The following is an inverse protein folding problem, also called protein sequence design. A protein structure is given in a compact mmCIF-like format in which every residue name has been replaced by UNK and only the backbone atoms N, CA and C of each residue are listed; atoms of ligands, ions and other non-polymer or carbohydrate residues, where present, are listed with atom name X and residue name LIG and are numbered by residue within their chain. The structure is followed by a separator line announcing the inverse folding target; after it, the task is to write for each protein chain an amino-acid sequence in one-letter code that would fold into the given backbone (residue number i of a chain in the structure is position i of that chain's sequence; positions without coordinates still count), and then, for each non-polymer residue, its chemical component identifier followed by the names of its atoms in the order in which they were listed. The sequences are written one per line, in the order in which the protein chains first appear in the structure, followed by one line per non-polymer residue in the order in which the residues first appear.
data_IF_926489863735
#
_entry.id   IF_926489863735
#
_cell.length_a   1.000
_cell.length_b   1.000
_cell.length_c   1.000
_cell.angle_alpha   90.00
_cell.angle_beta   90.00
_cell.angle_gamma   90.00
#
_symmetry.space_group_name_H-M   'P 1'
#
loop_
_entity.id
_entity.type
_entity.pdbx_description
1 polymer ?
#
# COMPACT_ATOMS: atom_id res chain seq x y z
N UNK A 1 2.67 -16.79 -1.74
CA UNK A 1 1.65 -17.13 -1.40
C UNK A 1 0.74 -16.40 -0.53
N UNK A 2 0.06 -15.33 -1.30
CA UNK A 2 -0.39 -14.60 -0.01
C UNK A 2 -1.61 -15.19 0.66
N UNK A 3 -1.92 -15.41 1.78
CA UNK A 3 -2.94 -15.79 2.78
C UNK A 3 -4.31 -15.06 2.32
N UNK A 4 -5.09 -15.47 1.59
CA UNK A 4 -6.20 -14.79 1.18
C UNK A 4 -6.97 -13.61 2.08
N UNK A 5 -7.58 -13.36 1.97
CA UNK A 5 -8.68 -12.40 2.93
C UNK A 5 -9.64 -13.78 3.22
N UNK A 6 -9.44 -14.28 4.81
CA UNK A 6 -10.31 -14.78 5.32
C UNK A 6 -10.72 -14.64 6.42
N UNK A 7 -10.98 -13.67 6.38
CA UNK A 7 -12.13 -12.77 7.27
C UNK A 7 -13.38 -12.72 7.18
N UNK A 8 -14.35 -12.71 7.97
CA UNK A 8 -15.93 -12.36 8.19
C UNK A 8 -16.16 -11.63 7.00
N UNK A 9 -17.01 -12.05 5.78
CA UNK A 9 -17.58 -11.41 5.07
C UNK A 9 -18.89 -11.08 5.54
N UNK A 10 -19.22 -9.67 5.51
CA UNK A 10 -20.40 -9.33 6.47
C UNK A 10 -20.62 -7.77 5.37
N UNK A 11 -21.78 -7.18 5.92
CA UNK A 11 -22.26 -6.34 4.96
C UNK A 11 -22.21 -4.71 6.03
N UNK A 12 -21.50 -4.05 5.13
CA UNK A 12 -21.01 -2.68 5.75
C UNK A 12 -19.44 -2.92 6.22
N UNK A 13 -18.53 -4.42 5.39
CA UNK A 13 -17.64 -4.71 6.00
C UNK A 13 -16.45 -2.67 5.61
N UNK A 14 -15.75 -2.82 5.82
CA UNK A 14 -15.04 -1.48 5.94
C UNK A 14 -12.89 -1.65 5.64
N UNK A 15 -12.56 -0.75 5.20
CA UNK A 15 -10.90 -1.24 4.58
C UNK A 15 -10.33 -1.14 6.02
N UNK A 16 -10.68 -0.58 7.20
CA UNK A 16 -9.72 -0.61 8.60
C UNK A 16 -10.10 -1.95 8.97
N UNK A 17 -10.74 -2.67 8.36
CA UNK A 17 -10.87 -4.40 8.70
C UNK A 17 -10.26 -4.99 7.82
N UNK A 18 -9.68 -4.64 7.23
CA UNK A 18 -8.66 -5.55 6.07
C UNK A 18 -6.94 -6.08 6.78
N UNK A 19 -6.61 -7.36 6.41
CA UNK A 19 -4.94 -7.50 6.35
C UNK A 19 -4.19 -5.91 5.98
N UNK A 20 -3.33 -5.07 7.29
CA UNK A 20 -2.67 -3.93 6.52
C UNK A 20 -1.71 -4.52 7.19
N UNK A 21 -0.73 -3.19 7.04
CA UNK A 21 0.99 -3.94 6.93
C UNK A 21 1.74 -2.11 8.33
N UNK A 22 2.33 -1.90 8.78
CA UNK A 22 2.87 -0.71 9.53
C UNK A 22 4.11 -0.42 8.90
N UNK A 23 4.85 -0.65 8.02
CA UNK A 23 6.28 -0.75 7.52
C UNK A 23 6.26 0.42 7.03
N UNK A 24 7.13 1.54 7.84
CA UNK A 24 7.17 2.87 7.71
C UNK A 24 8.89 2.98 8.14
N UNK A 25 9.46 3.98 7.02
CA UNK A 25 10.73 5.25 6.63
C UNK A 25 10.70 5.96 7.06
N UNK A 26 12.28 6.93 7.37
CA UNK A 26 12.11 7.92 7.02
C UNK A 26 12.34 8.20 6.02
N UNK A 27 12.35 9.47 5.25
CA UNK A 27 12.45 10.24 3.68
C UNK A 27 13.90 9.78 3.47
N UNK A 28 15.00 10.11 4.77
CA UNK A 28 16.59 9.69 4.31
C UNK A 28 16.78 8.30 4.37
N UNK A 29 16.18 7.67 4.43
CA UNK A 29 16.63 6.08 4.49
C UNK A 29 16.72 5.24 3.05
N UNK A 30 18.15 4.79 2.97
CA UNK A 30 18.30 4.75 1.69
C UNK A 30 17.42 3.71 0.76
N UNK A 31 17.23 3.67 -0.35
CA UNK A 31 16.33 2.91 -1.48
C UNK A 31 16.78 1.29 -1.46
N UNK A 32 18.38 1.02 -0.67
CA UNK A 32 18.48 -0.48 -0.58
C UNK A 32 18.34 -1.11 0.05
N UNK A 33 18.40 -0.14 1.36
CA UNK A 33 17.73 -1.03 3.01
C UNK A 33 16.22 -1.09 2.80
N UNK A 34 15.70 -0.50 2.47
CA UNK A 34 14.08 0.19 2.09
C UNK A 34 14.15 -1.03 0.99
N UNK A 35 14.52 -1.82 -0.02
CA UNK A 35 14.45 -3.04 -1.02
C UNK A 35 14.99 -3.85 -0.14
N UNK A 36 15.89 -4.10 0.18
CA UNK A 36 15.81 -5.55 0.80
C UNK A 36 15.22 -5.92 2.16
N UNK A 37 14.48 -4.94 3.02
CA UNK A 37 13.34 -5.71 3.47
C UNK A 37 11.81 -5.71 3.32
N UNK A 38 11.90 -5.37 2.04
CA UNK A 38 10.87 -5.81 0.80
C UNK A 38 11.21 -7.30 0.13
N UNK A 39 12.48 -7.94 0.21
CA UNK A 39 12.77 -8.78 -0.91
C UNK A 39 12.66 -9.84 0.33
N UNK A 40 13.18 -9.26 1.82
CA UNK A 40 13.02 -9.74 2.60
C UNK A 40 11.54 -10.49 3.28
N UNK A 41 10.53 -9.55 3.20
CA UNK A 41 9.31 -9.82 3.51
C UNK A 41 8.32 -9.73 2.42
N UNK A 42 8.16 -11.16 1.54
CA UNK A 42 6.98 -10.83 0.08
C UNK A 42 5.91 -10.49 0.71
N UNK A 43 5.41 -9.92 1.69
CA UNK A 43 3.59 -9.90 1.89
C UNK A 43 3.73 -8.30 2.18
N UNK A 44 4.58 -7.48 2.50
CA UNK A 44 4.49 -6.16 2.42
C UNK A 44 4.48 -5.51 1.04
N UNK A 45 3.00 -4.96 0.82
CA UNK A 45 2.80 -4.56 -0.39
C UNK A 45 3.48 -3.41 -0.67
N UNK A 46 4.23 -2.55 0.36
CA UNK A 46 4.97 -1.31 -0.17
C UNK A 46 5.52 -0.64 1.13
N UNK A 47 5.44 0.58 0.88
CA UNK A 47 6.91 1.51 2.25
C UNK A 47 5.55 2.79 2.51
N UNK A 48 5.73 2.90 4.06
CA UNK A 48 4.79 3.97 4.16
C UNK A 48 6.17 5.04 4.32
N UNK A 49 6.04 6.14 3.89
CA UNK A 49 7.62 7.29 3.69
C UNK A 49 7.30 8.48 4.86
N UNK A 50 7.65 8.12 6.09
CA UNK A 50 7.66 9.31 6.85
C UNK A 50 8.42 10.35 6.34
N UNK A 51 8.04 12.34 7.00
CA UNK A 51 9.46 12.71 7.08
C UNK A 51 10.52 13.05 7.88
N UNK A 52 10.24 12.28 8.75
CA UNK A 52 11.33 11.69 9.84
C UNK A 52 10.45 10.85 10.29
N UNK A 53 11.42 9.98 11.77
CA UNK A 53 10.88 9.33 12.52
C UNK A 53 9.89 9.77 13.23
N UNK A 54 8.70 9.10 13.20
CA UNK A 54 7.52 9.63 13.33
C UNK A 54 6.97 10.65 13.00
N UNK A 55 7.35 10.79 11.93
CA UNK A 55 7.27 12.45 11.70
C UNK A 55 5.67 12.14 10.79
N UNK A 56 4.87 12.91 9.86
CA UNK A 56 3.69 13.04 9.21
C UNK A 56 4.58 12.12 7.93
N UNK A 57 2.97 11.35 7.42
CA UNK A 57 2.91 10.56 6.28
C UNK A 57 3.00 11.58 5.05
N UNK A 58 4.30 11.58 4.05
CA UNK A 58 4.91 12.14 3.53
C UNK A 58 4.25 11.45 1.68
N UNK A 59 4.24 9.98 1.80
CA UNK A 59 4.12 9.05 0.47
C UNK A 59 4.06 8.22 0.64
N UNK A 60 3.56 6.96 -0.23
CA UNK A 60 3.85 5.67 -0.73
C UNK A 60 4.44 4.86 -1.57
N UNK A 61 5.59 4.17 -1.72
CA UNK A 61 5.74 3.60 -2.88
C UNK A 61 5.88 2.49 -3.27
N UNK A 62 5.27 1.44 -4.09
CA UNK A 62 4.45 0.44 -3.77
C UNK A 62 5.91 -0.83 -3.56
N UNK A 63 5.66 -1.94 -3.79
CA UNK A 63 6.79 -3.11 -3.61
C UNK A 63 7.54 -3.09 -5.00
N UNK A 64 6.29 -3.35 -5.67
CA UNK A 64 6.73 -3.24 -7.26
C UNK A 64 7.78 -2.22 -8.08
N UNK A 65 7.07 -0.99 -7.65
CA UNK A 65 7.85 0.31 -8.04
C UNK A 65 9.67 0.21 -7.58
N UNK A 66 9.50 -0.15 -6.48
CA UNK A 66 10.55 0.21 -5.31
C UNK A 66 11.68 -0.50 -5.99
N UNK A 67 11.22 -1.80 -5.98
CA UNK A 67 11.81 -3.12 -6.61
C UNK A 67 12.58 -3.01 -8.55
N UNK A 68 11.22 -2.35 -9.20
CA UNK A 68 11.21 -1.89 -10.65
C UNK A 68 12.78 -1.29 -10.70
N UNK A 69 12.37 -0.02 -9.98
CA UNK A 69 13.25 0.85 -10.02
C UNK A 69 14.54 0.21 -9.68
N UNK A 70 14.87 -0.31 -8.76
CA UNK A 70 16.44 -0.77 -8.73
C UNK A 70 16.98 -1.73 -9.02
N UNK A 71 16.09 -2.76 -9.72
CA UNK A 71 16.55 -3.66 -10.75
C UNK A 71 17.10 -3.58 -12.46
N UNK A 72 16.76 -1.89 -12.63
CA UNK A 72 17.56 -1.51 -14.13
C UNK A 72 18.70 -1.55 -14.16
N UNK A 73 19.20 -1.71 -15.52
CA UNK A 73 20.48 -1.53 -15.19
C UNK A 73 21.23 -1.08 -14.91
N UNK A 74 21.17 0.48 -14.94
CA UNK A 74 21.61 1.65 -14.39
C UNK A 74 21.39 1.91 -13.48
N UNK A 75 20.39 1.73 -12.91
CA UNK A 75 19.62 1.92 -11.33
C UNK A 75 20.05 1.12 -10.34
N UNK A 76 20.67 0.27 -10.48
CA UNK A 76 21.72 -0.18 -9.22
C UNK A 76 22.64 1.25 -8.78
N UNK A 77 23.90 1.49 -10.05
CA UNK A 77 25.04 2.50 -9.31
C UNK A 77 24.20 3.58 -8.99
N UNK A 78 23.19 4.58 -9.70
CA UNK A 78 22.25 5.81 -9.51
C UNK A 78 21.58 5.61 -8.09
N UNK A 79 20.66 4.91 -7.93
CA UNK A 79 19.80 4.71 -6.78
C UNK A 79 19.85 4.27 -5.37
N UNK A 80 20.98 3.22 -5.26
CA UNK A 80 20.89 2.61 -4.14
C UNK A 80 21.43 3.45 -3.09
N UNK A 81 22.32 4.73 -3.01
CA UNK A 81 22.51 5.38 -2.40
C UNK A 81 21.97 6.45 -2.04
N UNK A 82 20.36 6.72 -3.15
CA UNK A 82 19.96 7.91 -3.01
C UNK A 82 18.62 7.52 -1.43
N UNK A 83 18.28 8.25 -0.59
CA UNK A 83 17.02 8.22 0.22
C UNK A 83 15.69 7.33 -0.76
N UNK A 84 14.95 7.54 -0.39
CA UNK A 84 13.37 6.63 -0.52
C UNK A 84 12.22 7.40 -1.01
N UNK A 85 12.62 8.66 -0.32
CA UNK A 85 12.00 10.16 -0.53
C UNK A 85 11.96 10.64 -1.57
N UNK A 86 12.91 10.89 -2.54
CA UNK A 86 13.18 11.00 -4.12
C UNK A 86 12.74 10.06 -4.58
N UNK A 87 12.17 9.17 -4.60
CA UNK A 87 11.88 7.77 -5.30
C UNK A 87 10.16 8.23 -5.54
N UNK A 88 9.61 8.96 -4.75
CA UNK A 88 7.90 9.41 -4.68
C UNK A 88 7.49 10.20 -5.71
N UNK A 89 8.28 10.54 -6.49
CA UNK A 89 7.66 11.82 -7.45
C UNK A 89 6.32 12.53 -7.71
N UNK A 90 6.03 12.53 -8.85
CA UNK A 90 3.99 13.38 -8.89
C UNK A 90 3.50 12.40 -8.45
N UNK A 91 3.41 11.35 -8.25
CA UNK A 91 2.48 10.51 -7.14
C UNK A 91 1.68 10.54 -6.15
N UNK A 92 0.26 10.93 -6.18
CA UNK A 92 -0.79 10.95 -5.07
C UNK A 92 -0.99 9.57 -4.15
N UNK A 93 -0.60 9.73 -2.99
CA UNK A 93 -1.05 8.15 -2.04
C UNK A 93 -2.40 8.32 -1.64
N UNK A 94 -3.37 7.39 -2.14
CA UNK A 94 -4.35 7.49 -2.11
C UNK A 94 -4.73 6.90 -0.39
N UNK A 95 -5.45 8.45 -0.10
CA UNK A 95 -5.55 7.96 1.70
C UNK A 95 -6.98 7.91 1.79
N UNK A 96 -7.61 6.73 2.64
CA UNK A 96 -9.24 6.97 2.27
C UNK A 96 -9.41 6.82 4.49
N UNK A 97 -10.39 7.44 4.77
CA UNK A 97 -10.88 7.16 6.22
C UNK A 97 -11.00 5.25 6.55
N UNK A 98 -10.24 5.28 7.33
CA UNK A 98 -10.61 3.11 7.91
C UNK A 98 -12.06 3.16 7.51
N UNK A 99 -13.19 3.63 8.40
CA UNK A 99 -14.44 3.43 7.71
C UNK A 99 -14.82 3.61 6.50
N UNK A 100 -14.32 3.56 5.33
CA UNK A 100 -14.45 3.80 3.92
C UNK A 100 -15.10 2.55 3.49
N UNK A 101 -16.06 1.90 3.20
CA UNK A 101 -16.73 0.53 2.58
C UNK A 101 -15.59 0.46 1.75
N UNK A 102 -15.66 -1.47 1.83
CA UNK A 102 -14.61 -1.82 0.71
C UNK A 102 -15.29 -1.61 -1.23
N UNK A 103 -16.28 -1.52 -0.82
CA UNK A 103 -16.72 -1.31 -2.16
C UNK A 103 -16.41 0.32 -2.98
N UNK A 104 -16.39 0.93 -2.03
CA UNK A 104 -16.13 2.43 -2.19
C UNK A 104 -14.79 2.66 -2.58
N UNK A 105 -13.96 1.79 -1.79
CA UNK A 105 -12.40 2.35 -1.50
C UNK A 105 -12.34 1.49 -3.02
N UNK A 106 -12.38 0.27 -3.33
CA UNK A 106 -12.39 -0.84 -4.38
C UNK A 106 -13.01 0.85 -5.67
N UNK A 107 -13.79 1.10 -5.84
CA UNK A 107 -13.99 2.34 -6.92
C UNK A 107 -12.73 3.29 -6.98
N UNK A 108 -12.69 3.78 -5.91
CA UNK A 108 -11.53 4.41 -5.47
C UNK A 108 -10.02 4.50 -6.08
N UNK A 109 -9.72 3.23 -5.85
CA UNK A 109 -8.62 2.71 -6.48
C UNK A 109 -8.36 2.17 -7.79
N UNK A 110 -9.79 1.74 -8.21
CA UNK A 110 -9.63 1.59 -9.76
C UNK A 110 -10.23 2.63 -10.60
N UNK A 111 -10.58 3.59 -9.92
CA UNK A 111 -11.00 5.37 -10.93
C UNK A 111 -8.99 6.13 -10.74
N UNK A 112 -8.14 4.98 -10.35
CA UNK A 112 -6.86 6.14 -10.72
C UNK A 112 -6.53 5.90 -11.83
N UNK A 113 -5.59 6.55 -12.24
CA UNK A 113 -4.87 6.14 -13.37
C UNK A 113 -4.64 4.55 -13.72
N UNK A 114 -4.26 3.85 -14.98
CA UNK A 114 -4.29 2.22 -15.11
C UNK A 114 -2.42 2.26 -14.00
N UNK A 115 -1.66 2.78 -14.43
CA UNK A 115 -0.45 2.41 -13.67
C UNK A 115 -0.09 3.23 -11.92
N UNK A 116 -1.57 3.59 -11.46
CA UNK A 116 -1.98 3.35 -10.40
C UNK A 116 -2.96 2.30 -10.06
N UNK A 117 -3.62 2.28 -10.39
CA UNK A 117 -5.28 1.41 -9.61
C UNK A 117 -4.98 0.63 -9.02
N UNK A 118 -3.74 -0.32 -9.29
CA UNK A 118 -3.18 -1.33 -8.36
C UNK A 118 -2.27 -0.97 -7.28
N UNK A 119 -1.95 0.28 -7.54
CA UNK A 119 -0.68 0.44 -5.93
C UNK A 119 -1.31 0.73 -4.79
N UNK A 120 -0.79 0.28 -3.33
CA UNK A 120 -1.24 0.00 -2.42
C UNK A 120 -2.20 1.49 -1.72
N UNK A 121 -2.93 1.33 -1.07
CA UNK A 121 -3.53 2.45 -0.64
C UNK A 121 -3.50 2.63 1.01
N UNK A 122 -3.44 3.53 1.59
CA UNK A 122 -3.80 4.11 2.94
C UNK A 122 -4.92 4.45 3.84
N UNK A 123 -5.38 3.40 5.08
CA UNK A 123 -6.41 3.56 6.02
C UNK A 123 -6.38 4.68 6.62
N UNK A 124 -6.71 5.39 6.61
CA UNK A 124 -6.84 6.85 8.16
C UNK A 124 -7.63 6.55 9.22
N UNK A 125 -6.81 6.11 10.22
CA UNK A 125 -7.46 5.99 11.32
C UNK A 125 -7.76 7.45 12.33
N UNK A 126 -8.88 7.79 13.49
CA UNK A 126 -8.52 8.93 14.27
C UNK A 126 -7.74 8.78 15.08
N UNK A 127 -7.85 7.80 15.75
CA UNK A 127 -6.67 7.23 16.99
C UNK A 127 -5.95 6.47 17.01
N UNK A 128 -5.52 6.36 16.05
CA UNK A 128 -3.83 5.35 15.56
C UNK A 128 -3.28 5.53 14.25
N UNK A 129 -2.06 5.61 14.00
CA UNK A 129 -1.36 5.61 13.07
C UNK A 129 -1.98 5.21 11.57
N UNK A 130 -1.71 5.97 10.32
CA UNK A 130 -2.47 5.32 9.17
C UNK A 130 -2.00 3.62 8.99
N UNK A 131 -2.81 2.68 8.47
CA UNK A 131 -2.24 1.52 7.68
C UNK A 131 -2.46 1.42 6.12
N UNK A 132 -0.79 0.63 5.53
CA UNK A 132 -1.12 0.21 4.66
C UNK A 132 -1.89 -1.16 4.01
N UNK A 133 -3.02 -1.33 2.73
CA UNK A 133 -3.41 -1.93 2.68
C UNK A 133 -3.09 -2.16 0.91
N UNK A 134 -2.61 -3.39 0.83
CA UNK A 134 -2.37 -4.12 -0.67
C UNK A 134 -3.52 -3.72 -1.24
N UNK A 135 -3.75 -3.48 -2.78
CA UNK A 135 -4.88 -3.39 -3.51
C UNK A 135 -5.30 -4.63 -4.14
N UNK A 136 -4.69 -5.86 -4.24
CA UNK A 136 -5.09 -6.79 -3.95
C UNK A 136 -5.96 -7.68 -2.85
N UNK A 137 -5.33 -7.52 -1.86
CA UNK A 137 -6.30 -7.40 -0.63
C UNK A 137 -7.87 -7.17 -0.92
N UNK A 138 -7.82 -5.78 -0.97
CA UNK A 138 -8.94 -4.80 -1.35
C UNK A 138 -10.08 -5.51 -2.40
N UNK A 139 -9.30 -5.83 -3.58
CA UNK A 139 -9.96 -6.30 -4.52
C UNK A 139 -10.38 -7.70 -4.35
N UNK A 140 -9.58 -8.57 -3.90
CA UNK A 140 -10.26 -9.96 -3.16
C UNK A 140 -12.02 -9.95 -2.06
N UNK A 141 -11.41 -8.97 -1.61
CA UNK A 141 -12.47 -8.51 -0.28
C UNK A 141 -13.59 -8.02 -1.16
N UNK A 142 -13.50 -7.12 -1.66
CA UNK A 142 -14.64 -6.97 -2.72
C UNK A 142 -15.68 -7.60 -3.27
N UNK A 143 -14.46 -8.75 -4.23
CA UNK A 143 -15.08 -9.90 -4.92
C UNK A 143 -15.68 -10.91 -4.21
N UNK A 144 -15.29 -11.05 -3.01
CA UNK A 144 -16.01 -12.10 -2.31
C UNK A 144 -17.26 -11.52 -1.60
N UNK A 145 -17.61 -10.28 -1.12
CA UNK A 145 -18.46 -9.23 -0.85
C UNK A 145 -19.46 -9.62 -2.11
N UNK A 146 -19.33 -9.28 -3.20
CA UNK A 146 -20.26 -8.81 -4.47
C UNK A 146 -20.87 -10.55 -4.39
N UNK A 147 -20.07 -11.71 -4.46
CA UNK A 147 -20.64 -13.02 -4.21
C UNK A 147 -21.23 -13.43 -3.22
N UNK A 148 -20.98 -12.94 -2.17
CA UNK A 148 -22.02 -13.00 -1.00
C UNK A 148 -23.13 -11.87 -0.62
N UNK A 149 -23.37 -11.03 -1.71
CA UNK A 149 -24.51 -10.22 -1.51
C UNK A 149 -25.49 -11.36 -3.16
N UNK A 150 -25.16 -11.67 -3.68
CA UNK A 150 -25.57 -12.96 -5.52
C UNK A 150 -26.40 -14.31 -4.24
N UNK A 151 -26.04 -14.28 -3.26
CA UNK A 151 -26.11 -15.71 -2.34
C UNK A 151 -27.32 -15.45 -1.45
N UNK A 152 -27.66 -14.05 -1.31
CA UNK A 152 -28.81 -13.84 -0.31
C UNK A 152 -29.89 -13.21 -0.95
#
# INVERSE_FOLDING_TARGET
MSELFSGPIHDGLTIGELPSHNYRVPRTLLAEEAAAQLRTDPKLPGIMILEHHGGPLVGVISRTRLLDLLSQSFGRELYLKRPVGNMLGDRTTLVLPATTPVPAAASAALGRPTDEAFEPLVAAFPDRPPLLIDAHVLLIAQSQMLAFATAT
#
